data_IF_166276296809
#
_entry.id   IF_166276296809
#
_cell.length_a   1.000
_cell.length_b   1.000
_cell.length_c   1.000
_cell.angle_alpha   90.00
_cell.angle_beta   90.00
_cell.angle_gamma   90.00
#
_symmetry.space_group_name_H-M   'P 1'
#
loop_
_entity.id
_entity.type
_entity.pdbx_description
1 polymer ?
#
# COMPACT_ATOMS: atom_id res chain seq x y z
N UNK A 1 -25.11 -13.58 8.01
CA UNK A 1 -23.94 -12.88 7.57
C UNK A 1 -24.04 -11.93 6.58
N UNK A 2 -23.29 -10.53 6.43
CA UNK A 2 -23.43 -9.58 5.13
C UNK A 2 -23.84 -10.31 3.71
N UNK A 3 -24.18 -10.19 2.95
CA UNK A 3 -24.42 -10.53 1.61
C UNK A 3 -23.39 -9.76 0.89
N UNK A 4 -21.96 -10.37 0.99
CA UNK A 4 -21.11 -9.73 0.42
C UNK A 4 -20.48 -9.56 -1.06
N UNK A 5 -21.43 -9.84 -1.98
CA UNK A 5 -22.15 -9.79 -3.09
C UNK A 5 -22.31 -8.07 -3.85
N UNK A 6 -22.79 -7.55 -2.49
CA UNK A 6 -23.69 -5.90 -2.61
C UNK A 6 -22.28 -4.99 -2.31
N UNK A 7 -21.37 -5.78 -1.78
CA UNK A 7 -19.98 -4.79 -1.62
C UNK A 7 -19.72 -4.24 -2.54
N UNK A 8 -19.15 -2.12 -2.30
CA UNK A 8 -17.99 -2.19 -3.47
C UNK A 8 -16.59 -2.05 -2.45
N UNK A 9 -15.51 -2.36 -2.99
CA UNK A 9 -14.11 -2.17 -2.16
C UNK A 9 -13.57 -1.27 -3.03
N UNK A 10 -12.64 -0.34 -2.54
CA UNK A 10 -11.40 0.51 -3.57
C UNK A 10 -10.41 0.23 -2.80
N UNK A 11 -9.55 0.29 -3.75
CA UNK A 11 -7.96 -0.36 -3.43
C UNK A 11 -7.07 1.23 -3.53
N UNK A 12 -6.33 1.66 -3.25
CA UNK A 12 -5.46 2.87 -2.97
C UNK A 12 -4.41 2.29 -2.95
N UNK A 13 -3.58 2.63 -3.97
CA UNK A 13 -1.75 2.09 -3.79
C UNK A 13 -1.15 3.00 -5.05
N UNK A 14 -0.18 1.91 -4.63
CA UNK A 14 1.33 1.82 -5.93
C UNK A 14 1.12 0.75 -7.62
N UNK A 15 2.68 0.23 -7.45
CA UNK A 15 2.41 -0.40 -8.82
C UNK A 15 1.76 -1.89 -8.21
N UNK A 16 2.03 -1.78 -6.98
CA UNK A 16 1.41 -3.14 -6.42
C UNK A 16 -0.03 -3.68 -6.49
N UNK A 17 -0.41 -2.36 -6.35
CA UNK A 17 -1.81 -1.96 -6.86
C UNK A 17 -2.84 -1.93 -8.02
N UNK A 18 -1.73 -1.11 -9.31
CA UNK A 18 -1.82 -1.37 -10.23
C UNK A 18 -1.81 -3.04 -10.89
N UNK A 19 -1.18 -3.67 -10.38
CA UNK A 19 -1.21 -5.08 -11.05
C UNK A 19 0.60 -5.21 -11.30
N UNK A 20 1.38 -4.28 -11.45
CA UNK A 20 2.50 -4.77 -11.71
C UNK A 20 3.09 -6.16 -11.59
N UNK A 21 3.49 -6.90 -12.69
CA UNK A 21 3.67 -8.36 -12.48
C UNK A 21 2.62 -9.61 -12.92
N UNK A 22 1.55 -8.65 -12.65
CA UNK A 22 0.39 -9.57 -13.22
C UNK A 22 0.48 -9.77 -14.47
N UNK A 23 0.43 -10.88 -15.26
CA UNK A 23 0.53 -11.43 -16.74
C UNK A 23 -1.10 -10.73 -17.24
N UNK A 24 -2.11 -10.48 -16.18
CA UNK A 24 -3.06 -10.11 -17.20
C UNK A 24 -4.29 -9.21 -15.76
N UNK A 25 -4.88 -7.87 -16.57
CA UNK A 25 -5.47 -7.98 -15.46
C UNK A 25 -6.46 -8.40 -14.24
N UNK A 26 -6.88 -9.14 -14.90
CA UNK A 26 -7.30 -10.54 -14.19
C UNK A 26 -6.72 -11.21 -13.30
N UNK A 27 -5.48 -11.38 -12.89
CA UNK A 27 -4.10 -11.42 -12.01
C UNK A 27 -4.03 -10.67 -11.21
N UNK A 28 -4.22 -9.40 -11.33
CA UNK A 28 -3.80 -8.57 -10.03
C UNK A 28 -4.76 -8.99 -8.72
N UNK A 29 -4.24 -8.43 -7.43
CA UNK A 29 -4.91 -9.09 -6.49
C UNK A 29 -6.67 -8.33 -5.99
N UNK A 30 -6.41 -7.13 -6.56
CA UNK A 30 -7.79 -6.05 -6.73
C UNK A 30 -8.73 -6.98 -7.47
N UNK A 31 -8.75 -7.54 -8.01
CA UNK A 31 -9.66 -8.30 -9.18
C UNK A 31 -9.60 -9.82 -8.69
N UNK A 32 -8.62 -10.26 -7.99
CA UNK A 32 -8.97 -11.51 -7.42
C UNK A 32 -9.63 -11.48 -6.63
N UNK A 33 -9.51 -10.44 -5.64
CA UNK A 33 -10.51 -10.12 -4.50
C UNK A 33 -11.82 -10.31 -4.84
N UNK A 34 -12.38 -9.53 -5.72
CA UNK A 34 -13.68 -9.21 -6.48
C UNK A 34 -14.14 -10.30 -6.74
N UNK A 35 -13.27 -11.55 -7.63
CA UNK A 35 -13.81 -12.95 -7.59
C UNK A 35 -14.29 -13.30 -6.66
N UNK A 36 -13.07 -13.64 -5.05
CA UNK A 36 -12.91 -14.62 -4.05
C UNK A 36 -14.38 -13.93 -3.36
N UNK A 37 -14.93 -12.96 -3.48
CA UNK A 37 -16.11 -12.45 -2.38
C UNK A 37 -17.37 -12.25 -3.59
N UNK A 38 -17.20 -11.88 -4.70
CA UNK A 38 -18.36 -12.18 -5.71
C UNK A 38 -18.36 -10.37 -5.83
N UNK A 39 -17.85 -9.65 -5.15
CA UNK A 39 -17.86 -8.41 -4.69
C UNK A 39 -17.66 -7.33 -6.33
N UNK A 40 -17.92 -6.00 -6.33
CA UNK A 40 -17.49 -5.05 -6.88
C UNK A 40 -15.86 -4.57 -6.56
N UNK A 41 -15.14 -4.46 -6.91
CA UNK A 41 -13.95 -4.04 -6.50
C UNK A 41 -13.27 -2.76 -7.19
N UNK A 42 -12.47 -1.56 -6.96
CA UNK A 42 -11.99 -0.57 -7.67
C UNK A 42 -10.98 -0.21 -7.71
N UNK A 43 -9.99 -0.61 -8.78
CA UNK A 43 -8.26 -0.58 -8.73
C UNK A 43 -7.96 1.25 -8.35
N UNK A 44 -7.59 1.66 -7.86
CA UNK A 44 -6.52 3.12 -7.91
C UNK A 44 -5.53 3.00 -7.62
N UNK A 45 -4.94 2.16 -8.39
CA UNK A 45 -3.33 1.94 -8.00
C UNK A 45 -2.78 2.36 -9.28
N UNK A 46 -1.32 3.11 -9.40
CA UNK A 46 -0.40 3.65 -9.93
C UNK A 46 0.97 3.61 -9.73
N UNK A 47 1.38 2.92 -10.67
CA UNK A 47 3.26 2.48 -10.48
C UNK A 47 3.78 3.86 -10.11
N UNK A 48 4.37 3.78 -9.07
CA UNK A 48 5.50 4.51 -8.50
C UNK A 48 5.82 5.81 -6.97
N UNK A 49 4.08 5.45 -7.29
CA UNK A 49 3.67 6.63 -6.33
C UNK A 49 3.55 6.52 -4.94
N UNK A 50 3.31 7.32 -4.18
CA UNK A 50 3.94 7.40 -2.67
C UNK A 50 2.76 7.95 -2.16
N UNK A 51 2.82 7.65 -0.48
CA UNK A 51 1.83 8.63 0.05
C UNK A 51 2.68 9.64 0.61
N UNK A 52 3.56 10.01 0.88
CA UNK A 52 4.05 11.36 0.91
C UNK A 52 4.45 12.33 -0.40
N UNK A 53 3.95 13.43 -0.04
CA UNK A 53 4.07 15.51 -0.87
C UNK A 53 6.00 14.52 -0.92
N UNK A 54 6.23 15.02 -2.24
CA UNK A 54 7.67 15.13 -2.60
C UNK A 54 8.48 16.78 -2.78
N UNK A 55 8.74 17.17 -2.55
CA UNK A 55 9.41 18.66 -2.22
C UNK A 55 10.25 18.85 -3.66
N UNK A 56 10.76 18.10 -4.17
CA UNK A 56 11.66 18.08 -5.44
C UNK A 56 10.75 17.15 -6.50
N UNK A 57 10.70 17.80 -7.64
CA UNK A 57 9.74 17.65 -8.39
C UNK A 57 10.29 16.14 -8.91
N UNK A 58 9.53 14.83 -8.95
CA UNK A 58 10.00 13.36 -9.95
C UNK A 58 10.21 13.41 -11.28
N UNK A 59 11.64 12.84 -11.48
CA UNK A 59 11.62 13.04 -13.38
C UNK A 59 10.44 12.11 -13.90
N UNK A 60 9.42 11.10 -13.10
CA UNK A 60 8.24 11.04 -13.86
C UNK A 60 7.43 11.65 -13.01
N UNK A 61 6.63 13.07 -13.74
CA UNK A 61 5.66 13.32 -12.87
C UNK A 61 4.18 12.78 -12.15
N UNK A 62 4.29 11.29 -12.46
CA UNK A 62 3.00 10.21 -12.06
C UNK A 62 3.23 10.00 -10.61
N UNK A 63 4.78 9.82 -10.40
CA UNK A 63 5.06 9.81 -8.76
C UNK A 63 4.51 10.51 -7.62
N UNK A 64 4.13 11.69 -8.77
CA UNK A 64 3.90 12.84 -7.19
C UNK A 64 2.56 13.21 -7.35
N UNK A 65 2.03 12.33 -7.49
CA UNK A 65 0.25 12.03 -7.33
C UNK A 65 0.04 11.11 -6.01
N UNK A 66 0.12 11.68 -5.19
CA UNK A 66 0.37 11.43 -3.49
C UNK A 66 -1.19 10.84 -3.54
N UNK A 67 -0.91 10.20 -2.43
CA UNK A 67 -2.22 9.11 -2.26
C UNK A 67 -3.13 9.92 -1.56
N UNK A 68 -3.17 11.30 -1.41
CA UNK A 68 -4.57 11.96 -0.21
C UNK A 68 -5.11 12.92 -1.58
N UNK A 69 -3.97 13.08 -2.05
CA UNK A 69 -4.49 14.05 -3.70
C UNK A 69 -5.18 12.91 -4.60
N UNK A 70 -4.65 11.80 -4.69
CA UNK A 70 -5.60 10.63 -5.22
C UNK A 70 -6.82 10.00 -4.56
N UNK A 71 -6.97 9.83 -3.34
CA UNK A 71 -7.82 9.64 -2.25
C UNK A 71 -9.13 10.47 -2.35
N UNK A 72 -9.09 12.01 -2.97
CA UNK A 72 -9.97 12.44 -2.98
C UNK A 72 -10.60 12.75 -4.97
N UNK A 73 -10.10 12.06 -5.10
CA UNK A 73 -10.93 11.81 -6.62
C UNK A 73 -11.43 9.86 -6.45
N UNK A 74 -11.46 9.65 -5.99
CA UNK A 74 -12.00 8.18 -5.39
C UNK A 74 -14.02 7.95 -5.27
N UNK A 75 -14.08 7.39 -5.78
CA UNK A 75 -15.77 7.20 -5.68
C UNK A 75 -16.08 6.60 -4.59
N UNK A 76 -17.61 6.35 -4.46
CA UNK A 76 -18.05 5.55 -2.96
C UNK A 76 -17.79 4.31 -3.06
N UNK A 77 -17.45 3.77 -1.68
CA UNK A 77 -17.30 2.12 -1.68
C UNK A 77 -18.09 2.28 -0.37
N UNK A 78 -18.08 0.66 0.32
CA UNK A 78 -18.37 0.41 1.02
C UNK A 78 -16.97 0.07 2.60
N UNK A 79 -15.89 -0.20 0.99
CA UNK A 79 -14.94 -0.41 2.40
C UNK A 79 -13.72 0.40 1.29
N UNK A 80 -12.47 0.13 2.38
CA UNK A 80 -11.02 1.17 0.94
C UNK A 80 -9.94 0.47 2.35
N UNK A 81 -9.10 -0.37 1.39
CA UNK A 81 -8.25 -0.77 1.48
C UNK A 81 -6.71 0.28 1.15
N UNK A 82 -5.69 0.59 1.53
CA UNK A 82 -5.19 1.68 1.30
C UNK A 82 -3.38 0.36 1.54
N UNK A 83 -2.83 0.66 0.20
CA UNK A 83 -1.64 -0.42 0.07
C UNK A 83 -0.45 0.37 -0.05
N UNK A 84 0.75 0.83 0.47
CA UNK A 84 1.75 1.88 0.16
C UNK A 84 2.90 1.69 1.27
N UNK A 85 3.69 2.54 0.66
CA UNK A 85 4.84 3.09 1.22
C UNK A 85 6.11 2.35 1.42
N UNK A 86 6.01 1.10 0.17
CA UNK A 86 7.39 0.65 -0.28
C UNK A 86 8.18 1.54 -0.81
N UNK A 87 7.31 2.77 -1.75
CA UNK A 87 7.54 3.85 -2.40
C UNK A 87 8.58 4.93 -1.41
N UNK A 88 7.84 5.17 -0.63
CA UNK A 88 8.58 6.24 0.30
C UNK A 88 9.38 5.73 0.93
N UNK A 89 9.96 4.49 1.20
CA UNK A 89 11.48 3.88 1.81
C UNK A 89 12.35 4.16 0.24
N UNK A 90 11.49 3.70 -0.75
CA UNK A 90 12.65 2.92 -2.00
C UNK A 90 13.13 3.93 -2.59
N UNK A 91 12.25 5.20 -3.15
CA UNK A 91 13.06 6.60 -2.96
C UNK A 91 11.89 7.68 -3.11
N UNK A 92 12.08 9.15 -3.61
CA UNK A 92 12.15 10.31 -3.27
C UNK A 92 12.51 11.20 -1.94
N UNK A 93 12.18 12.19 -1.55
CA UNK A 93 12.65 13.13 -1.04
C UNK A 93 12.32 13.64 0.34
N UNK A 94 10.70 13.05 0.56
CA UNK A 94 10.16 13.05 1.80
C UNK A 94 10.97 12.15 2.66
N UNK A 95 11.01 12.54 4.25
CA UNK A 95 11.85 12.07 5.33
C UNK A 95 10.97 11.68 6.13
N UNK A 96 11.18 10.52 6.77
CA UNK A 96 10.09 9.49 7.84
C UNK A 96 9.00 10.63 8.39
N UNK A 97 9.90 11.57 8.81
CA UNK A 97 9.39 12.38 10.13
C UNK A 97 8.94 12.04 11.10
N UNK A 98 8.49 12.88 12.37
CA UNK A 98 8.13 12.78 13.69
C UNK A 98 6.92 12.17 13.70
N UNK A 99 6.59 11.25 14.87
CA UNK A 99 5.66 10.08 14.97
C UNK A 99 4.13 10.89 15.01
N UNK A 100 4.38 12.20 15.53
CA UNK A 100 2.92 13.24 15.74
C UNK A 100 3.25 14.43 14.27
N UNK A 101 3.83 14.08 13.27
CA UNK A 101 3.62 15.09 12.20
C UNK A 101 2.70 14.86 11.69
N UNK A 102 1.99 16.46 11.12
CA UNK A 102 1.16 16.58 10.62
C UNK A 102 1.27 16.83 9.43
N UNK A 103 2.82 16.98 8.80
CA UNK A 103 2.93 17.61 7.57
C UNK A 103 2.83 16.53 6.33
N UNK A 104 2.12 16.64 5.17
CA UNK A 104 2.00 15.73 3.94
C UNK A 104 3.16 15.38 3.49
N UNK A 105 4.48 16.41 3.69
CA UNK A 105 5.58 16.09 3.15
C UNK A 105 6.87 15.14 3.99
N UNK A 106 6.19 14.84 4.79
CA UNK A 106 7.34 13.30 5.75
C UNK A 106 6.11 11.84 5.71
N UNK A 107 6.60 11.17 5.61
CA UNK A 107 5.71 10.01 5.45
C UNK A 107 4.74 9.71 6.98
N UNK A 108 5.06 10.29 7.99
CA UNK A 108 4.20 10.07 9.10
C UNK A 108 3.22 10.99 8.85
N UNK A 109 3.34 12.08 8.54
CA UNK A 109 2.24 13.35 8.56
C UNK A 109 1.61 12.89 7.38
N UNK A 110 1.73 12.30 6.25
CA UNK A 110 1.38 11.87 5.26
C UNK A 110 0.04 10.77 5.43
N UNK A 111 0.64 9.58 6.43
CA UNK A 111 -0.12 8.49 6.57
C UNK A 111 -1.23 8.70 7.54
N UNK A 112 -0.92 9.88 8.63
CA UNK A 112 -1.85 10.40 9.62
C UNK A 112 -2.98 11.46 8.40
N UNK A 113 -2.75 12.23 7.86
CA UNK A 113 -3.13 12.79 6.94
C UNK A 113 -4.53 12.24 6.46
N UNK A 114 -3.78 11.27 5.55
CA UNK A 114 -4.29 10.17 4.65
C UNK A 114 -6.14 9.26 5.45
N UNK A 115 -5.04 8.96 6.35
CA UNK A 115 -6.32 7.97 7.13
C UNK A 115 -7.03 8.83 7.71
N UNK A 116 -6.76 10.09 7.98
CA UNK A 116 -8.29 11.30 8.36
C UNK A 116 -9.16 11.30 7.64
N UNK A 117 -8.54 11.81 6.08
CA UNK A 117 -9.47 11.85 5.26
C UNK A 117 -10.23 10.72 5.14
N UNK A 118 -9.88 9.62 5.13
CA UNK A 118 -10.77 8.45 4.35
C UNK A 118 -11.38 7.99 5.57
N UNK A 119 -11.66 8.10 6.62
CA UNK A 119 -11.53 7.68 8.06
C UNK A 119 -12.99 8.86 8.28
N UNK A 120 -12.91 10.01 7.86
CA UNK A 120 -13.95 10.93 7.89
C UNK A 120 -14.64 10.47 6.80
N UNK A 121 -14.80 10.23 5.11
CA UNK A 121 -15.26 10.49 4.13
C UNK A 121 -15.83 8.84 4.03
N UNK A 122 -15.27 7.72 4.06
CA UNK A 122 -15.68 6.19 4.22
C UNK A 122 -16.11 5.98 5.47
N UNK A 123 -15.90 6.43 6.51
CA UNK A 123 -16.51 6.06 8.00
C UNK A 123 -14.53 5.13 8.83
N UNK A 124 -14.49 5.43 9.90
CA UNK A 124 -13.42 4.72 10.46
C UNK A 124 -13.00 3.41 9.93
N UNK A 125 -14.56 2.16 10.56
CA UNK A 125 -14.66 0.86 10.42
C UNK A 125 -15.00 0.79 8.91
N UNK A 126 -14.79 1.11 8.00
CA UNK A 126 -14.54 0.67 6.51
C UNK A 126 -13.20 0.97 5.81
N UNK A 127 -11.95 1.34 6.82
CA UNK A 127 -10.90 1.52 6.40
C UNK A 127 -9.84 0.93 6.96
N UNK A 128 -9.15 0.67 6.30
CA UNK A 128 -7.93 -0.56 6.23
C UNK A 128 -6.64 -0.23 5.73
N UNK A 129 -5.24 -0.26 6.51
CA UNK A 129 -4.27 -0.13 5.74
C UNK A 129 -3.60 -1.81 5.72
N UNK A 130 -2.77 -1.98 4.63
CA UNK A 130 -1.91 -3.03 4.29
C UNK A 130 -0.43 -2.41 4.56
N UNK A 131 0.42 -2.66 5.42
CA UNK A 131 1.51 -2.73 5.65
C UNK A 131 2.63 -2.81 4.31
N UNK A 132 3.82 -2.24 4.05
CA UNK A 132 4.74 -3.14 3.00
C UNK A 132 4.84 -4.61 3.63
N UNK A 133 4.81 -4.98 2.18
CA UNK A 133 5.22 -6.46 2.38
C UNK A 133 7.03 -6.25 2.38
N UNK A 134 7.88 -7.35 2.97
CA UNK A 134 9.38 -7.49 2.49
C UNK A 134 9.38 -7.36 1.01
N UNK A 135 10.32 -6.57 0.70
CA UNK A 135 11.77 -6.41 -0.25
C UNK A 135 12.66 -6.87 -0.26
N UNK A 136 13.47 -7.82 -1.23
CA UNK A 136 14.96 -7.41 -1.66
C UNK A 136 15.96 -6.64 -1.27
N UNK A 137 16.66 -6.32 -0.65
CA UNK A 137 17.40 -5.31 -0.04
C UNK A 137 16.66 -4.33 0.74
N UNK A 138 16.18 -4.67 2.04
CA UNK A 138 15.13 -3.96 2.48
C UNK A 138 15.57 -2.68 3.69
N UNK A 139 16.66 -3.16 4.11
CA UNK A 139 17.51 -2.63 5.02
C UNK A 139 18.98 -1.80 4.58
N UNK A 140 18.61 -1.41 2.79
CA UNK A 140 19.30 -1.06 2.16
C UNK A 140 19.31 0.79 2.31
N UNK A 141 20.35 1.64 3.34
CA UNK A 141 19.81 2.80 3.68
C UNK A 141 19.70 3.74 2.63
N UNK A 142 20.07 3.63 1.27
CA UNK A 142 20.30 4.09 0.27
C UNK A 142 19.14 3.89 -0.67
N UNK A 143 17.75 3.29 0.12
CA UNK A 143 16.91 2.93 -0.94
C UNK A 143 16.84 2.08 -1.45
N UNK A 144 15.96 1.74 -2.62
CA UNK A 144 15.85 0.96 -4.03
C UNK A 144 17.03 1.15 -5.09
N UNK A 145 17.96 0.42 -4.92
CA UNK A 145 19.17 0.46 -6.12
C UNK A 145 19.90 0.92 -6.04
N UNK A 146 19.74 2.30 -4.25
CA UNK A 146 20.85 2.72 -4.27
C UNK A 146 20.12 3.97 -4.41
N UNK A 147 19.35 4.18 -4.86
CA UNK A 147 18.63 5.58 -5.62
C UNK A 147 18.65 7.02 -4.94
N UNK A 148 18.98 6.77 -3.38
CA UNK A 148 18.31 8.06 -2.23
C UNK A 148 20.14 8.92 -1.93
N UNK A 149 20.25 10.02 -2.63
CA UNK A 149 21.35 10.76 -2.01
C UNK A 149 21.70 10.86 -0.46
N UNK A 150 20.40 10.63 0.70
CA UNK A 150 20.62 11.10 1.84
C UNK A 150 20.49 9.13 2.21
N UNK A 151 21.33 9.25 3.51
CA UNK A 151 20.86 7.71 4.22
C UNK A 151 19.82 8.23 4.79
N UNK A 152 18.82 6.86 4.49
CA UNK A 152 17.52 6.43 4.92
C UNK A 152 17.07 5.55 6.13
N UNK A 153 16.15 5.82 7.10
CA UNK A 153 15.74 4.30 7.64
C UNK A 153 15.45 3.06 6.60
N UNK A 154 15.61 2.57 7.45
CA UNK A 154 14.96 0.91 6.81
C UNK A 154 13.82 0.58 6.64
N UNK A 155 12.81 -0.30 5.64
CA UNK A 155 11.69 -0.12 5.56
C UNK A 155 10.70 -0.36 6.70
N UNK A 156 11.81 -1.78 7.30
CA UNK A 156 11.48 -1.96 8.70
C UNK A 156 11.10 -0.84 9.89
N UNK A 157 12.03 0.46 10.02
CA UNK A 157 11.96 1.48 10.26
C UNK A 157 9.88 2.43 9.94
N UNK A 158 10.14 2.27 8.46
CA UNK A 158 8.58 2.95 8.05
C UNK A 158 7.83 1.92 8.17
N UNK A 159 7.81 0.82 8.30
CA UNK A 159 6.18 0.11 8.75
C UNK A 159 6.05 0.27 10.38
N UNK A 160 6.74 0.00 10.99
CA UNK A 160 6.83 0.57 12.29
C UNK A 160 6.35 2.20 12.78
N UNK A 161 6.78 2.94 11.97
CA UNK A 161 5.89 4.33 11.77
C UNK A 161 4.68 4.49 11.37
N UNK A 162 4.45 3.72 10.40
CA UNK A 162 2.91 3.24 10.25
C UNK A 162 2.40 2.76 11.04
N UNK A 163 2.58 1.60 11.72
CA UNK A 163 2.11 0.95 12.74
C UNK A 163 1.42 1.97 13.76
N UNK A 164 2.93 2.71 14.49
CA UNK A 164 2.48 3.59 15.44
C UNK A 164 1.93 4.70 15.08
N UNK A 165 1.59 5.43 13.83
CA UNK A 165 0.64 6.53 13.84
C UNK A 165 -0.89 6.02 13.10
N UNK A 166 -0.51 4.68 12.72
CA UNK A 166 -2.50 3.89 12.60
C UNK A 166 -3.45 3.52 13.94
N UNK A 167 -2.10 2.96 14.82
CA UNK A 167 -2.34 2.77 16.50
C UNK A 167 -2.77 3.78 17.34
N UNK A 168 -1.95 5.34 17.17
CA UNK A 168 -2.49 6.10 17.63
C UNK A 168 -3.56 6.82 16.97
N UNK A 169 -4.30 6.93 16.32
CA UNK A 169 -5.39 7.24 15.43
C UNK A 169 -6.01 5.92 15.57
N UNK A 170 -6.04 5.03 16.08
CA UNK A 170 -6.95 3.64 15.90
C UNK A 170 -7.74 3.19 14.57
N UNK A 171 -6.99 3.15 13.43
CA UNK A 171 -7.15 3.11 12.14
C UNK A 171 -6.18 1.72 11.98
N UNK A 172 -7.47 0.40 11.71
CA UNK A 172 -6.53 -1.04 11.47
C UNK A 172 -5.69 -0.79 9.97
N UNK A 173 -4.84 -1.72 10.13
CA UNK A 173 -4.29 -2.18 9.25
C UNK A 173 -4.10 -4.03 9.08
N UNK A 174 -3.48 -4.63 8.01
CA UNK A 174 -3.11 -6.12 7.97
C UNK A 174 -1.92 -5.66 7.49
N UNK A 175 -0.78 -6.62 8.47
CA UNK A 175 0.86 -7.12 8.44
C UNK A 175 0.62 -8.32 7.32
N UNK A 176 0.82 -8.62 6.43
CA UNK A 176 1.21 -10.34 5.44
C UNK A 176 2.63 -10.29 5.62
N UNK A 177 3.35 -10.02 5.78
CA UNK A 177 4.76 -9.84 5.81
C UNK A 177 5.16 -11.51 5.91
N UNK A 178 4.39 -11.82 7.53
CA UNK A 178 5.16 -12.77 7.73
C UNK A 178 4.04 -14.21 6.94
N UNK A 179 3.21 -13.54 5.99
CA UNK A 179 2.71 -15.07 5.36
C UNK A 179 3.52 -15.06 3.85
N UNK A 180 3.93 -14.09 3.57
CA UNK A 180 5.37 -13.81 2.09
C UNK A 180 7.00 -14.59 2.88
N UNK A 181 7.40 -15.54 2.03
CA UNK A 181 8.99 -15.54 2.06
C UNK A 181 9.36 -14.00 1.67
N UNK A 182 10.48 -13.89 2.65
CA UNK A 182 11.39 -13.12 2.27
C UNK A 182 12.00 -12.90 1.72
N UNK A 183 12.00 -12.43 0.37
CA UNK A 183 12.82 -12.06 -1.18
C UNK A 183 14.31 -12.00 -0.80
N UNK A 184 15.11 -12.78 -0.96
CA UNK A 184 16.54 -13.10 -0.54
C UNK A 184 17.33 -12.45 -2.00
N UNK A 185 16.91 -12.37 -3.25
CA UNK A 185 17.31 -11.92 -4.81
C UNK A 185 16.16 -10.93 -5.19
N UNK A 186 16.64 -10.18 -6.58
CA UNK A 186 16.08 -9.59 -7.20
C UNK A 186 15.34 -10.21 -8.17
N UNK A 187 15.77 -11.11 -8.83
CA UNK A 187 15.25 -12.35 -9.66
C UNK A 187 14.24 -12.35 -9.53
N UNK A 188 13.30 -13.78 -10.77
CA UNK A 188 11.98 -13.91 -10.50
C UNK A 188 11.77 -15.33 -9.14
N UNK A 189 11.29 -15.56 -8.40
CA UNK A 189 11.13 -16.16 -7.53
C UNK A 189 9.46 -16.43 -7.61
N UNK A 190 8.73 -17.90 -6.56
CA UNK A 190 7.30 -18.07 -6.83
C UNK A 190 6.59 -17.14 -6.28
N UNK A 191 6.79 -16.01 -5.58
CA UNK A 191 6.41 -15.46 -4.96
C UNK A 191 6.03 -13.70 -5.48
N UNK A 192 7.52 -13.03 -6.03
CA UNK A 192 8.21 -12.16 -6.19
C UNK A 192 8.72 -12.46 -7.75
N UNK A 193 8.71 -10.79 -8.32
CA UNK A 193 8.91 -11.10 -9.97
C UNK A 193 10.51 -10.12 -9.70
N UNK A 194 10.95 -9.57 -9.28
CA UNK A 194 11.97 -8.40 -8.78
C UNK A 194 12.30 -8.83 -7.78
N UNK A 195 11.96 -9.18 -6.86
CA UNK A 195 12.21 -9.26 -5.18
C UNK A 195 11.27 -8.02 -5.01
N UNK A 196 10.44 -7.25 -5.40
CA UNK A 196 9.94 -6.72 -4.76
C UNK A 196 8.25 -6.77 -5.12
N UNK A 197 7.78 -6.91 -6.47
CA UNK A 197 6.39 -6.92 -7.06
C UNK A 197 5.90 -8.70 -6.94
N UNK A 198 4.91 -8.68 -6.49
CA UNK A 198 4.08 -10.33 -6.30
C UNK A 198 4.31 -10.71 -8.18
N UNK A 199 4.39 -12.10 -7.94
CA UNK A 199 3.76 -12.59 -9.33
C UNK A 199 2.13 -12.91 -8.69
N UNK A 200 1.64 -13.70 -10.45
CA UNK A 200 0.25 -14.13 -10.01
C UNK A 200 0.16 -14.66 -9.02
N UNK A 201 1.31 -15.38 -8.40
CA UNK A 201 0.60 -16.29 -7.31
C UNK A 201 0.93 -15.59 -6.02
N UNK A 202 1.58 -14.48 -6.00
CA UNK A 202 1.86 -13.54 -5.21
C UNK A 202 0.61 -12.64 -5.09
N UNK A 203 -0.23 -12.21 -6.24
CA UNK A 203 -1.09 -11.81 -6.34
C UNK A 203 -2.34 -12.22 -5.84
N UNK A 204 -2.60 -13.44 -5.85
CA UNK A 204 -3.41 -14.83 -5.22
C UNK A 204 -3.60 -14.90 -3.67
N UNK A 205 -1.87 -14.99 -3.29
CA UNK A 205 -1.55 -14.86 -2.20
C UNK A 205 -2.31 -13.58 -1.53
N UNK A 206 -1.86 -12.65 -1.79
CA UNK A 206 -2.75 -11.41 -1.45
C UNK A 206 -3.58 -11.53 -1.18
N UNK A 207 -4.43 -12.02 -2.54
CA UNK A 207 -6.12 -11.65 -2.37
C UNK A 207 -6.90 -12.50 -2.02
N UNK A 208 -5.89 -13.79 -1.26
CA UNK A 208 -6.87 -14.64 -0.62
C UNK A 208 -6.47 -14.32 0.93
N UNK A 209 -5.76 -13.47 1.49
CA UNK A 209 -5.39 -13.00 2.68
C UNK A 209 -6.35 -11.86 2.81
N UNK A 210 -6.65 -11.24 2.37
CA UNK A 210 -7.85 -9.68 2.31
C UNK A 210 -9.35 -10.22 2.01
N UNK A 211 -9.30 -11.00 1.27
CA UNK A 211 -10.70 -12.10 1.05
C UNK A 211 -11.09 -12.32 2.40
N UNK A 212 -10.00 -13.36 2.86
CA UNK A 212 -10.71 -13.98 4.42
C UNK A 212 -10.54 -13.09 5.41
N UNK A 213 -9.99 -11.56 5.13
CA UNK A 213 -10.32 -10.63 6.04
C UNK A 213 -11.66 -10.03 6.28
N UNK A 214 -12.41 -9.91 4.82
CA UNK A 214 -13.36 -9.05 4.75
C UNK A 214 -14.23 -10.59 5.54
N UNK A 215 -14.25 -11.49 4.76
CA UNK A 215 -15.33 -12.37 5.36
C UNK A 215 -15.25 -12.74 7.05
N UNK A 216 -14.46 -12.85 7.33
CA UNK A 216 -14.11 -12.92 9.02
C UNK A 216 -15.03 -11.64 9.56
N UNK A 217 -14.84 -10.16 9.17
CA UNK A 217 -14.99 -9.03 9.78
C UNK A 217 -16.19 -8.44 8.99
N UNK A 218 -17.07 -8.64 7.98
CA UNK A 218 -18.09 -7.72 7.72
C UNK A 218 -19.22 -8.92 7.38
#
# INVERSE_FOLDING_TARGET
>A
MKDLTKLTINFLGDSITEGAWATEPKYNYVSRVGEKLGCKTNNYGISGTRIAMQTIPSANPVFDKDFLTRAKEMGSADLVFVFGGTNDYGHGDSEIGELTSSDSHTFCGAVRNLANYLCNHYGKRNVCFILPLHRYDEDNPRGEFGSQTKLRPSLKEYVKAEITVLDDMDVRYLDFRNAFPLPVTNTPTEYFQDGLHPTNKGHELLAALIADYVRKNY
#
